data_IF_690521289408
#
_entry.id   IF_690521289408
#
_cell.length_a   1.000
_cell.length_b   1.000
_cell.length_c   1.000
_cell.angle_alpha   90.00
_cell.angle_beta   90.00
_cell.angle_gamma   90.00
#
_symmetry.space_group_name_H-M   'P 1'
#
loop_
_entity.id
_entity.type
_entity.pdbx_description
1 polymer ?
#
# COMPACT_ATOMS: atom_id res chain seq x y z
N UNK A 1 33.25 21.24 7.74
CA UNK A 1 32.40 20.44 8.69
C UNK A 1 31.55 21.48 8.99
N UNK A 2 30.14 20.94 8.56
CA UNK A 2 28.89 21.31 9.43
C UNK A 2 28.73 21.07 10.77
N UNK A 3 29.05 22.00 11.50
CA UNK A 3 29.01 21.89 13.18
C UNK A 3 28.14 21.32 13.52
N UNK A 4 28.40 20.34 14.22
CA UNK A 4 27.00 19.16 15.33
C UNK A 4 26.23 19.96 15.80
N UNK A 5 26.26 21.61 15.97
CA UNK A 5 25.95 22.44 16.68
C UNK A 5 24.36 23.00 15.49
N UNK A 6 24.62 22.57 13.95
CA UNK A 6 23.63 23.07 13.22
C UNK A 6 22.31 21.83 12.83
N UNK A 7 22.66 20.55 13.73
CA UNK A 7 21.85 19.69 13.21
C UNK A 7 21.14 19.57 14.60
N UNK A 8 21.64 20.08 15.68
CA UNK A 8 20.69 19.69 16.81
C UNK A 8 19.29 20.85 16.88
N UNK A 9 19.39 21.11 16.10
CA UNK A 9 18.11 22.40 16.07
C UNK A 9 17.09 21.85 15.23
N UNK A 10 17.01 20.88 14.17
CA UNK A 10 16.01 20.64 13.47
C UNK A 10 16.05 18.79 14.13
N UNK A 11 16.17 18.27 15.31
CA UNK A 11 15.74 17.28 15.14
C UNK A 11 14.36 17.08 16.20
N UNK A 12 13.28 16.45 15.03
CA UNK A 12 11.55 16.46 15.69
C UNK A 12 11.81 15.24 16.62
N UNK A 13 11.25 15.27 17.58
CA UNK A 13 11.41 14.18 18.70
C UNK A 13 9.60 13.30 18.14
N UNK A 14 9.44 11.91 17.90
CA UNK A 14 8.84 11.14 17.61
C UNK A 14 8.48 10.28 19.07
N UNK A 15 9.40 10.20 19.53
CA UNK A 15 9.83 9.77 21.21
C UNK A 15 10.47 10.65 22.05
N UNK A 16 10.16 11.21 22.78
CA UNK A 16 10.93 12.22 23.57
C UNK A 16 12.20 11.94 24.50
N UNK A 17 13.69 12.28 23.82
CA UNK A 17 14.87 12.10 24.62
C UNK A 17 15.15 10.59 23.91
N UNK A 18 14.53 9.66 23.24
CA UNK A 18 14.15 8.52 22.77
C UNK A 18 14.67 8.14 21.41
N UNK A 19 13.41 9.00 20.33
CA UNK A 19 13.96 8.88 18.99
C UNK A 19 13.20 9.71 18.04
N UNK A 20 14.08 10.46 17.33
CA UNK A 20 13.63 11.38 16.36
C UNK A 20 13.97 11.66 14.72
N UNK A 21 13.78 12.51 14.22
CA UNK A 21 13.37 12.59 12.83
C UNK A 21 14.39 13.44 12.84
N UNK A 22 14.98 13.57 11.49
CA UNK A 22 15.46 15.26 11.05
C UNK A 22 16.18 14.97 9.86
N UNK A 23 16.03 15.89 8.77
CA UNK A 23 16.37 16.30 7.66
C UNK A 23 17.43 16.89 7.33
N UNK A 24 18.42 16.28 6.38
CA UNK A 24 19.82 16.70 6.32
C UNK A 24 19.62 17.10 4.89
N UNK A 25 20.49 18.47 4.31
CA UNK A 25 20.74 18.96 2.88
C UNK A 25 21.34 17.95 2.10
N UNK A 26 21.06 17.43 1.15
CA UNK A 26 22.15 16.51 0.31
C UNK A 26 23.25 17.40 -0.34
N UNK A 27 23.67 18.40 -0.12
CA UNK A 27 25.08 18.81 -0.47
C UNK A 27 26.07 18.31 0.74
N UNK A 28 25.24 17.81 2.18
CA UNK A 28 25.72 18.06 3.42
C UNK A 28 26.49 16.37 3.21
N UNK A 29 25.09 15.43 2.87
CA UNK A 29 25.16 13.73 2.66
C UNK A 29 26.20 13.90 1.50
N UNK A 30 26.41 14.34 0.81
CA UNK A 30 27.34 14.10 -0.79
C UNK A 30 28.76 14.23 0.14
N UNK A 31 28.73 14.55 1.08
CA UNK A 31 30.39 15.33 1.69
C UNK A 31 30.72 14.04 3.15
N UNK A 32 29.30 13.98 3.63
CA UNK A 32 29.22 13.12 4.84
C UNK A 32 28.26 11.82 4.60
N UNK A 33 27.93 10.85 4.16
CA UNK A 33 26.83 10.54 4.14
C UNK A 33 26.49 9.36 5.23
N UNK A 34 27.46 9.34 6.67
CA UNK A 34 26.84 9.29 7.50
C UNK A 34 27.14 9.89 8.55
N UNK A 35 25.80 10.89 8.79
CA UNK A 35 26.08 11.97 9.93
C UNK A 35 26.37 11.72 10.91
N UNK A 36 27.35 12.41 12.27
CA UNK A 36 27.81 12.05 13.49
C UNK A 36 26.93 12.95 14.14
N UNK A 37 25.69 12.71 15.18
CA UNK A 37 24.99 13.47 16.34
C UNK A 37 25.64 12.84 17.53
N UNK A 38 26.35 14.15 18.68
CA UNK A 38 26.72 13.18 19.73
C UNK A 38 25.61 12.83 20.42
N UNK A 39 25.73 11.92 21.05
CA UNK A 39 24.87 11.17 21.81
C UNK A 39 23.92 10.40 21.34
N UNK A 40 24.07 10.26 19.85
CA UNK A 40 22.89 9.45 18.76
C UNK A 40 23.53 8.59 18.21
N UNK A 41 22.65 7.71 17.89
CA UNK A 41 22.54 6.59 16.65
C UNK A 41 21.80 7.07 16.03
N UNK A 42 22.71 7.31 14.94
CA UNK A 42 21.86 7.58 13.03
C UNK A 42 21.75 6.72 12.23
N UNK A 43 20.75 6.59 11.91
CA UNK A 43 20.01 5.56 10.48
C UNK A 43 19.34 6.32 9.49
N UNK A 44 19.59 5.78 8.19
CA UNK A 44 18.95 6.32 7.24
C UNK A 44 18.09 5.37 6.40
N UNK A 45 17.47 5.81 5.74
CA UNK A 45 16.44 4.39 4.69
C UNK A 45 16.14 5.37 3.35
N UNK A 46 16.85 6.46 3.00
CA UNK A 46 16.66 6.74 1.77
C UNK A 46 16.82 6.05 0.18
N UNK A 47 18.28 4.84 0.61
CA UNK A 47 18.85 3.95 -0.30
C UNK A 47 18.26 2.47 -0.08
N UNK A 48 17.61 2.05 1.16
CA UNK A 48 17.00 1.10 1.67
C UNK A 48 15.41 0.52 1.20
N UNK A 49 14.75 1.99 1.40
CA UNK A 49 13.48 2.28 1.36
C UNK A 49 13.11 2.76 -0.05
N UNK A 50 13.17 2.14 -1.60
CA UNK A 50 12.92 2.84 -2.68
C UNK A 50 11.54 2.89 -3.11
N UNK A 51 10.92 3.60 -3.31
CA UNK A 51 9.76 3.88 -4.03
C UNK A 51 10.06 3.41 -5.55
N UNK A 52 9.14 2.43 -5.91
CA UNK A 52 9.39 2.22 -7.33
C UNK A 52 8.31 3.39 -8.15
N UNK A 53 8.33 3.79 -8.81
CA UNK A 53 7.62 5.03 -9.72
C UNK A 53 6.61 4.06 -10.74
N UNK A 54 5.27 4.42 -10.94
CA UNK A 54 4.53 4.26 -12.24
C UNK A 54 4.67 4.77 -12.87
N UNK A 55 4.86 6.54 -12.70
CA UNK A 55 5.19 7.94 -13.66
C UNK A 55 5.73 8.74 -12.77
N UNK A 56 4.98 9.47 -12.19
CA UNK A 56 5.43 10.51 -10.96
C UNK A 56 4.96 10.56 -9.34
N UNK A 57 4.28 9.60 -9.30
CA UNK A 57 4.15 9.30 -7.77
C UNK A 57 5.18 8.96 -7.56
N UNK A 58 5.57 9.12 -6.15
CA UNK A 58 6.26 8.49 -5.09
C UNK A 58 6.33 8.17 -3.51
N UNK A 59 4.70 7.64 -3.43
CA UNK A 59 4.43 6.91 -2.00
C UNK A 59 3.25 7.09 -1.87
N UNK A 60 2.57 6.68 -0.88
CA UNK A 60 3.52 6.20 -0.02
C UNK A 60 4.28 4.96 -0.29
N UNK A 61 5.62 4.62 0.92
CA UNK A 61 6.24 3.24 0.94
C UNK A 61 5.29 2.29 1.50
N UNK A 62 5.15 0.77 0.56
CA UNK A 62 4.30 -0.30 0.57
C UNK A 62 4.65 -0.80 1.84
N UNK A 63 3.40 -1.45 2.33
CA UNK A 63 3.30 -2.49 3.72
C UNK A 63 4.79 -3.20 3.87
N UNK A 64 5.17 -3.92 2.92
CA UNK A 64 6.46 -4.96 3.45
C UNK A 64 7.50 -3.74 4.20
N UNK A 65 7.89 -2.60 3.16
CA UNK A 65 8.48 -1.24 4.00
C UNK A 65 8.41 -1.30 5.48
N UNK A 66 6.84 -0.63 5.68
CA UNK A 66 6.69 -0.49 6.82
C UNK A 66 6.60 -1.10 7.71
N UNK A 67 6.44 -2.68 7.61
CA UNK A 67 6.58 -3.43 8.79
C UNK A 67 8.12 -3.97 9.00
N UNK A 68 8.69 -3.69 8.16
CA UNK A 68 10.57 -4.12 8.23
C UNK A 68 11.20 -2.78 9.18
N UNK A 69 10.41 -1.42 8.27
CA UNK A 69 10.83 -0.65 9.22
C UNK A 69 10.45 -0.46 10.65
N UNK A 70 9.00 -1.03 11.29
CA UNK A 70 8.77 -0.56 12.58
C UNK A 70 9.45 -1.89 13.21
N UNK A 71 9.81 -2.82 12.99
CA UNK A 71 10.60 -4.15 13.20
C UNK A 71 12.29 -3.43 13.93
N UNK A 72 12.51 -3.23 12.54
CA UNK A 72 14.19 -2.46 12.85
C UNK A 72 14.04 -1.49 13.43
N UNK A 73 13.14 -0.84 14.07
CA UNK A 73 13.52 0.47 14.53
C UNK A 73 12.99 0.06 15.89
N UNK A 74 12.14 -0.49 16.34
CA UNK A 74 12.07 -1.39 17.28
C UNK A 74 13.42 -2.06 18.42
N UNK A 75 14.39 -2.79 17.25
CA UNK A 75 15.37 -3.13 17.54
C UNK A 75 16.33 -2.45 18.02
N UNK A 76 16.51 -1.28 17.38
CA UNK A 76 17.30 -0.15 17.52
C UNK A 76 16.74 0.67 18.63
N UNK A 77 15.34 1.02 19.30
CA UNK A 77 15.48 1.68 20.15
C UNK A 77 15.66 0.78 21.23
N UNK A 78 15.79 -0.70 21.71
CA UNK A 78 16.26 -1.39 22.62
C UNK A 78 17.49 -0.99 22.81
N UNK A 79 18.53 -1.12 21.74
CA UNK A 79 20.02 -1.17 21.62
C UNK A 79 19.95 0.25 22.14
N UNK A 80 19.78 1.57 21.77
CA UNK A 80 20.12 2.65 21.95
C UNK A 80 19.50 2.87 23.29
N UNK A 81 18.32 2.43 24.08
CA UNK A 81 17.82 2.48 25.46
C UNK A 81 19.62 2.01 26.30
N UNK A 82 19.94 0.51 25.98
CA UNK A 82 20.81 0.19 26.94
C UNK A 82 22.04 1.17 26.50
N UNK A 83 22.09 1.30 25.57
CA UNK A 83 23.70 2.33 25.42
C UNK A 83 23.49 3.69 25.83
N UNK A 84 22.00 4.09 26.42
CA UNK A 84 21.75 5.70 26.64
C UNK A 84 21.73 6.88 25.44
N UNK A 85 21.65 6.02 24.07
CA UNK A 85 21.67 6.86 22.88
C UNK A 85 20.26 7.07 22.67
N UNK A 86 20.46 8.31 22.27
CA UNK A 86 19.04 8.47 20.85
C UNK A 86 19.24 8.03 20.01
N UNK A 87 18.22 7.43 19.50
CA UNK A 87 18.03 6.95 17.71
C UNK A 87 17.63 8.20 16.99
N UNK A 88 17.67 8.32 16.00
CA UNK A 88 17.83 9.59 14.84
C UNK A 88 17.52 9.06 13.69
N UNK A 89 16.56 9.16 13.08
CA UNK A 89 16.31 8.70 11.59
C UNK A 89 16.41 10.15 10.86
N UNK A 90 17.27 9.52 10.49
CA UNK A 90 17.56 11.16 8.94
C UNK A 90 17.72 10.82 7.61
N UNK A 91 16.82 11.53 6.77
CA UNK A 91 16.99 11.38 5.03
C UNK A 91 17.18 13.01 4.59
N UNK A 92 17.37 12.90 3.27
CA UNK A 92 17.40 13.65 2.64
C UNK A 92 16.63 14.89 2.36
N UNK A 93 17.03 16.69 2.50
CA UNK A 93 15.73 17.19 1.90
C UNK A 93 15.27 17.17 0.60
N UNK A 94 15.29 15.87 -0.31
CA UNK A 94 14.79 15.42 -1.54
C UNK A 94 13.37 15.44 -1.04
N UNK A 95 12.76 16.48 -1.50
CA UNK A 95 10.68 16.22 -1.04
C UNK A 95 9.71 14.96 -0.62
N UNK A 96 10.33 14.35 -1.55
CA UNK A 96 9.72 12.88 -1.83
C UNK A 96 10.55 11.79 -0.82
N UNK A 97 11.47 11.81 -0.61
CA UNK A 97 12.41 10.56 0.58
C UNK A 97 11.93 11.53 1.62
N UNK A 98 11.81 12.80 2.27
CA UNK A 98 11.73 13.57 3.02
C UNK A 98 10.28 13.16 3.68
N UNK A 99 9.19 12.82 2.83
CA UNK A 99 7.54 12.77 3.30
C UNK A 99 7.70 11.39 3.47
N UNK A 100 8.40 10.33 2.11
CA UNK A 100 8.34 9.22 2.59
C UNK A 100 9.03 8.61 4.16
N UNK A 101 10.16 9.18 4.53
CA UNK A 101 10.87 8.71 5.96
C UNK A 101 10.09 9.38 7.14
N UNK A 102 9.43 10.69 6.83
CA UNK A 102 8.23 10.96 7.75
C UNK A 102 7.17 10.05 7.64
N UNK A 103 6.63 9.70 6.75
CA UNK A 103 5.87 8.89 6.71
C UNK A 103 5.99 7.25 7.68
N UNK A 104 7.28 6.62 7.63
CA UNK A 104 7.64 5.35 8.02
C UNK A 104 7.92 6.19 9.53
N UNK A 105 8.15 6.98 10.09
CA UNK A 105 8.47 7.14 11.31
C UNK A 105 7.50 7.51 12.33
N UNK A 106 6.27 8.43 11.61
CA UNK A 106 4.86 8.18 12.21
C UNK A 106 4.20 6.98 11.93
N UNK A 107 4.19 6.01 10.75
CA UNK A 107 3.65 4.98 10.85
C UNK A 107 4.00 3.57 12.13
N UNK A 108 5.65 3.92 12.27
CA UNK A 108 6.63 3.00 13.58
C UNK A 108 5.09 3.71 14.69
N UNK A 109 5.10 5.01 14.99
CA UNK A 109 4.61 5.27 16.49
C UNK A 109 2.86 4.61 16.08
N UNK A 110 2.04 4.52 14.90
CA UNK A 110 0.68 4.00 14.84
C UNK A 110 0.73 2.43 15.03
N UNK A 111 1.91 1.88 14.15
CA UNK A 111 1.86 0.16 14.21
C UNK A 111 2.49 -0.28 15.08
N UNK A 112 3.46 0.14 15.71
CA UNK A 112 4.08 -0.42 16.65
C UNK A 112 4.09 -0.11 18.35
N UNK A 113 3.84 1.19 18.05
CA UNK A 113 3.47 1.99 19.45
C UNK A 113 1.83 2.11 20.10
N UNK A 114 1.27 1.66 19.11
CA UNK A 114 -0.25 2.01 18.79
C UNK A 114 -0.63 3.41 19.24
N UNK A 115 0.07 4.52 18.75
CA UNK A 115 -0.48 6.07 19.17
C UNK A 115 -1.63 6.17 18.44
N UNK A 116 -2.19 7.06 18.73
CA UNK A 116 -3.35 8.30 17.85
C UNK A 116 -2.16 8.65 16.61
N UNK A 117 -3.26 8.79 15.56
CA UNK A 117 -2.38 9.33 14.29
C UNK A 117 -2.56 10.70 14.71
N UNK A 118 -3.37 11.29 15.10
CA UNK A 118 -3.17 12.67 15.93
C UNK A 118 -1.84 12.79 16.55
N UNK A 119 -1.35 11.92 17.69
CA UNK A 119 -0.36 12.07 18.68
C UNK A 119 1.09 11.44 18.19
N UNK A 120 0.81 10.76 16.93
CA UNK A 120 1.94 10.06 15.48
C UNK A 120 2.53 11.26 14.62
N UNK A 121 1.49 12.11 14.45
CA UNK A 121 1.59 13.20 13.40
C UNK A 121 2.15 14.53 13.76
N UNK A 122 1.93 14.76 15.18
CA UNK A 122 1.78 16.16 16.29
C UNK A 122 3.69 16.36 16.21
N UNK A 123 4.54 15.99 15.22
CA UNK A 123 6.11 16.28 14.92
C UNK A 123 6.26 16.90 13.98
N UNK A 124 5.18 16.71 12.81
CA UNK A 124 5.33 17.36 11.42
C UNK A 124 4.03 18.34 11.13
N UNK A 125 3.44 18.73 12.34
CA UNK A 125 2.29 19.72 11.93
C UNK A 125 2.68 21.07 11.45
N UNK A 126 3.89 21.42 11.95
CA UNK A 126 4.78 22.57 11.80
C UNK A 126 6.05 22.63 10.84
N UNK A 127 6.16 21.16 10.03
CA UNK A 127 7.12 21.20 9.87
C UNK A 127 7.55 22.79 8.28
N UNK A 128 8.76 22.68 8.20
CA UNK A 128 8.97 23.58 7.25
C UNK A 128 9.95 23.62 6.52
N UNK A 129 10.28 23.55 5.46
CA UNK A 129 8.86 23.35 4.03
C UNK A 129 8.07 22.35 4.57
N UNK A 130 6.63 22.74 4.24
CA UNK A 130 5.96 21.43 4.74
C UNK A 130 6.22 19.83 3.79
N UNK A 131 5.38 18.81 4.29
CA UNK A 131 5.63 17.79 3.89
C UNK A 131 5.11 17.75 1.85
N UNK A 132 5.68 16.66 1.38
CA UNK A 132 5.00 16.80 -0.15
C UNK A 132 4.00 15.61 -0.23
N UNK A 133 2.93 16.49 -0.40
CA UNK A 133 1.43 15.11 -0.24
C UNK A 133 1.70 14.77 -1.47
N UNK A 134 1.15 13.08 -1.12
CA UNK A 134 1.56 11.80 -2.16
C UNK A 134 0.51 12.34 -3.44
N UNK A 135 0.84 12.28 -4.55
CA UNK A 135 0.01 11.71 -6.02
C UNK A 135 -0.01 10.94 -6.21
N UNK A 136 -1.18 10.27 -7.38
CA UNK A 136 -1.39 9.14 -8.08
C UNK A 136 -0.64 8.62 -9.29
N UNK A 137 -0.93 7.88 -9.36
CA UNK A 137 0.02 7.11 -10.25
C UNK A 137 -0.33 7.01 -11.86
N UNK A 138 -1.51 8.43 -12.05
CA UNK A 138 -1.99 8.91 -13.54
C UNK A 138 -0.54 9.64 -14.46
N UNK A 139 -0.90 9.43 -15.45
CA UNK A 139 0.15 10.27 -16.40
C UNK A 139 -0.26 11.39 -16.93
N UNK A 140 -1.69 11.99 -16.70
CA UNK A 140 -2.16 13.54 -16.19
C UNK A 140 -1.65 14.72 -15.39
N UNK A 141 -1.99 16.03 -14.80
CA UNK A 141 -1.64 16.53 -14.05
C UNK A 141 -2.69 15.67 -12.77
N UNK A 142 -2.02 15.72 -11.71
CA UNK A 142 -2.39 15.18 -10.39
C UNK A 142 -3.64 16.27 -9.83
N UNK A 143 -4.93 15.90 -9.84
CA UNK A 143 -5.99 16.95 -9.46
C UNK A 143 -6.70 16.17 -7.52
N UNK A 144 -5.69 15.50 -7.83
CA UNK A 144 -6.40 15.24 -6.11
C UNK A 144 -4.56 14.70 -5.21
N UNK A 145 -4.52 15.82 -4.21
CA UNK A 145 -3.20 15.21 -3.33
C UNK A 145 -3.32 14.51 -2.01
N UNK A 146 -2.99 13.35 -1.57
CA UNK A 146 -3.28 12.56 -0.92
C UNK A 146 -2.21 12.95 0.60
N UNK A 147 -2.43 13.44 1.60
CA UNK A 147 -1.79 14.27 2.53
C UNK A 147 -1.28 12.79 3.75
N UNK A 148 -0.11 13.31 3.81
CA UNK A 148 0.73 11.89 4.51
C UNK A 148 -0.06 11.53 6.14
N UNK A 149 -0.98 12.47 6.67
CA UNK A 149 -2.17 12.22 7.55
C UNK A 149 -3.26 11.23 7.66
N UNK A 150 -4.01 11.60 5.92
CA UNK A 150 -4.89 10.55 5.74
C UNK A 150 -4.71 8.79 5.50
N UNK A 151 -3.09 8.67 4.74
CA UNK A 151 -2.64 7.46 4.53
C UNK A 151 -2.31 6.82 5.93
N UNK A 152 -1.99 7.70 7.61
CA UNK A 152 -1.60 6.83 8.49
C UNK A 152 -2.92 7.14 9.28
N UNK A 153 -4.38 7.37 9.11
CA UNK A 153 -5.53 7.36 9.05
C UNK A 153 -5.96 5.98 8.50
N UNK A 154 -5.93 5.77 7.26
CA UNK A 154 -6.09 4.57 7.09
C UNK A 154 -5.59 3.17 7.47
N UNK A 155 -4.15 3.47 7.51
CA UNK A 155 -3.29 2.49 8.25
C UNK A 155 -3.77 2.26 9.60
N UNK A 156 -4.17 3.22 10.68
CA UNK A 156 -4.55 3.14 11.78
C UNK A 156 -6.44 2.32 11.29
N UNK A 157 -6.99 2.32 10.95
CA UNK A 157 -8.02 2.30 10.57
C UNK A 157 -8.42 0.77 10.51
N UNK A 158 -7.43 0.14 9.74
CA UNK A 158 -7.10 -1.29 9.11
C UNK A 158 -6.50 -1.93 10.10
N UNK A 159 -5.85 -1.23 11.26
CA UNK A 159 -5.48 -2.03 12.21
C UNK A 159 -6.37 -1.93 13.32
N UNK A 160 -7.37 -1.10 13.64
CA UNK A 160 -8.44 -1.48 13.98
C UNK A 160 -9.33 -2.24 14.00
N UNK A 161 -9.62 -2.70 12.66
CA UNK A 161 -10.46 -3.80 11.89
C UNK A 161 -9.75 -4.90 11.81
N UNK A 162 -8.24 -5.28 11.76
CA UNK A 162 -8.05 -6.32 11.52
C UNK A 162 -7.49 -6.48 10.72
N UNK A 163 -7.71 -5.59 9.65
CA UNK A 163 -7.23 -5.71 8.45
C UNK A 163 -5.55 -5.53 7.84
N UNK A 164 -5.20 -5.50 9.19
CA UNK A 164 -3.31 -5.64 9.07
C UNK A 164 -3.31 -6.20 10.62
N UNK A 165 -2.81 -7.63 11.13
CA UNK A 165 -2.07 -7.99 11.81
C UNK A 165 -0.28 -7.78 11.64
N UNK A 166 -0.11 -6.63 12.48
CA UNK A 166 1.34 -6.23 12.46
C UNK A 166 2.61 -7.38 13.50
N UNK A 167 1.81 -8.30 14.14
CA UNK A 167 2.59 -9.43 14.45
C UNK A 167 2.90 -10.76 13.61
N UNK A 168 2.32 -10.80 13.37
CA UNK A 168 1.94 -12.34 12.02
C UNK A 168 2.51 -11.76 10.54
N UNK A 169 2.93 -10.70 10.79
CA UNK A 169 2.86 -9.94 8.82
C UNK A 169 4.23 -10.40 8.48
N UNK A 170 3.98 -11.46 7.33
CA UNK A 170 5.28 -11.68 7.09
C UNK A 170 5.76 -10.90 5.42
N UNK A 171 6.53 -10.26 5.60
CA UNK A 171 7.52 -9.49 4.78
C UNK A 171 7.81 -10.31 4.12
N UNK A 172 8.71 -11.36 3.63
CA UNK A 172 9.13 -12.13 2.47
C UNK A 172 8.24 -12.63 1.60
N UNK A 173 7.03 -13.10 2.30
CA UNK A 173 6.38 -13.37 1.47
C UNK A 173 5.32 -12.34 0.75
N UNK A 174 5.48 -11.00 1.28
CA UNK A 174 5.05 -9.91 0.84
C UNK A 174 5.58 -9.73 -0.37
N UNK A 175 7.24 -9.73 -0.27
CA UNK A 175 7.95 -9.74 -1.30
C UNK A 175 7.78 -10.42 -2.35
N UNK A 176 8.12 -11.39 -1.84
CA UNK A 176 7.66 -12.33 -3.17
C UNK A 176 6.30 -12.39 -4.10
N UNK A 177 5.64 -11.80 -3.71
CA UNK A 177 4.10 -11.44 -4.60
C UNK A 177 4.31 -10.20 -4.76
N UNK A 178 5.27 -9.23 -4.42
CA UNK A 178 5.07 -7.47 -5.24
C UNK A 178 5.81 -7.71 -6.24
N UNK A 179 7.06 -8.63 -6.72
CA UNK A 179 7.37 -8.30 -7.66
C UNK A 179 7.00 -9.01 -8.95
N UNK A 180 7.54 -7.89 -10.23
CA UNK A 180 6.93 -7.94 -11.29
C UNK A 180 7.81 -9.79 -12.20
N UNK A 181 8.86 -9.98 -11.61
CA UNK A 181 9.44 -11.24 -11.82
C UNK A 181 8.45 -12.31 -11.40
N UNK A 182 7.79 -12.24 -10.74
CA UNK A 182 7.14 -13.35 -10.21
C UNK A 182 5.30 -12.55 -10.60
N UNK A 183 5.46 -11.65 -11.39
CA UNK A 183 3.78 -10.96 -11.76
C UNK A 183 3.60 -9.85 -10.56
N UNK A 184 3.60 -8.44 -10.58
CA UNK A 184 3.09 -7.77 -10.65
C UNK A 184 2.51 -7.63 -8.47
N UNK A 185 2.44 -7.13 -7.88
CA UNK A 185 1.91 -7.46 -6.40
C UNK A 185 2.56 -6.77 -5.24
N UNK A 186 1.11 -6.58 -4.22
CA UNK A 186 1.41 -6.63 -3.01
C UNK A 186 0.25 -7.58 -2.29
N UNK A 187 0.94 -7.75 -1.37
CA UNK A 187 0.20 -8.93 -0.09
C UNK A 187 -0.33 -7.83 1.13
N UNK A 188 -1.80 -8.19 2.17
CA UNK A 188 -2.07 -8.22 3.61
C UNK A 188 -1.99 -9.26 4.13
N UNK A 189 -1.65 -9.64 5.01
CA UNK A 189 -1.09 -10.97 5.85
C UNK A 189 -1.19 -12.27 4.83
N UNK A 190 -0.24 -12.60 5.33
CA UNK A 190 -0.18 -14.13 5.75
C UNK A 190 -1.23 -14.93 6.24
N UNK A 191 -2.19 -15.30 5.61
CA UNK A 191 -3.10 -16.63 6.46
C UNK A 191 -1.75 -17.85 7.16
N UNK A 192 -1.75 -18.09 8.45
CA UNK A 192 -0.46 -19.08 8.93
C UNK A 192 -0.87 -20.07 8.10
N UNK A 193 0.50 -20.84 7.98
CA UNK A 193 0.76 -21.68 7.50
C UNK A 193 -0.30 -23.11 7.91
N UNK A 194 -0.90 -23.05 9.34
CA UNK A 194 -1.50 -24.05 10.04
C UNK A 194 -2.94 -23.90 9.05
N UNK A 195 -3.57 -23.11 9.00
CA UNK A 195 -5.06 -22.75 8.14
C UNK A 195 -5.04 -22.84 6.83
N UNK A 196 -3.64 -23.55 6.21
CA UNK A 196 -4.23 -23.92 4.75
C UNK A 196 -3.44 -25.24 4.96
N UNK A 197 -4.03 -26.20 4.68
CA UNK A 197 -3.99 -27.53 4.67
C UNK A 197 -3.09 -27.88 3.44
N UNK A 198 -1.57 -28.36 3.78
CA UNK A 198 -0.65 -28.81 2.41
C UNK A 198 0.02 -27.45 1.53
N UNK A 199 0.09 -26.33 2.33
CA UNK A 199 0.93 -25.32 1.68
C UNK A 199 2.75 -25.58 2.29
N UNK A 200 2.93 -25.66 1.08
CA UNK A 200 4.55 -25.14 1.37
C UNK A 200 4.46 -23.89 0.72
N UNK A 201 5.48 -23.25 1.73
CA UNK A 201 5.99 -21.38 1.08
C UNK A 201 6.70 -21.52 -0.35
N UNK A 202 7.80 -22.32 -0.82
CA UNK A 202 7.86 -22.70 -2.03
C UNK A 202 7.13 -22.37 -2.95
N UNK A 203 5.67 -22.68 -3.41
CA UNK A 203 4.86 -22.94 -3.87
C UNK A 203 4.21 -21.62 -4.72
N UNK A 204 4.24 -20.25 -3.28
CA UNK A 204 3.50 -19.37 -3.73
C UNK A 204 4.19 -18.06 -4.56
N UNK A 205 5.63 -18.52 -4.93
CA UNK A 205 6.63 -17.72 -5.38
C UNK A 205 6.39 -17.12 -6.57
N UNK A 206 5.50 -16.72 -7.19
CA UNK A 206 5.06 -16.73 -8.56
C UNK A 206 3.55 -15.81 -8.92
N UNK A 207 3.06 -15.46 -8.07
CA UNK A 207 1.71 -14.93 -8.70
C UNK A 207 1.07 -13.69 -8.24
N UNK A 208 0.84 -12.70 -9.35
CA UNK A 208 0.74 -11.02 -9.10
C UNK A 208 -0.72 -10.89 -8.43
N UNK A 209 -0.88 -10.75 -7.46
CA UNK A 209 -1.88 -11.15 -6.28
C UNK A 209 -1.64 -9.95 -4.70
N UNK A 210 -2.93 -9.19 -4.57
CA UNK A 210 -2.79 -8.66 -2.84
C UNK A 210 -3.81 -8.82 -2.19
N UNK A 211 -3.93 -9.29 -1.24
CA UNK A 211 -4.52 -8.49 -0.31
C UNK A 211 -5.09 -7.38 0.45
N UNK A 212 -6.29 -6.70 0.04
CA UNK A 212 -6.83 -5.36 0.42
C UNK A 212 -7.69 -5.81 1.72
N UNK A 213 -8.18 -6.26 1.90
CA UNK A 213 -9.07 -6.69 2.57
C UNK A 213 -8.63 -8.32 3.04
N UNK A 214 -7.92 -8.89 4.36
CA UNK A 214 -8.25 -9.71 4.42
C UNK A 214 -9.19 -10.91 4.43
N UNK A 215 -9.30 -12.02 4.00
CA UNK A 215 -10.08 -13.23 3.58
C UNK A 215 -12.00 -12.74 2.35
N UNK A 216 -10.94 -11.36 1.97
CA UNK A 216 -12.18 -10.96 1.38
C UNK A 216 -12.07 -10.05 -0.05
N UNK A 217 -11.13 -9.27 -0.44
CA UNK A 217 -10.49 -8.81 -1.11
C UNK A 217 -9.01 -8.80 -1.75
N UNK A 218 -8.76 -9.71 -3.04
CA UNK A 218 -7.54 -9.22 -3.64
C UNK A 218 -7.48 -9.12 -4.58
N UNK A 219 -6.88 -7.85 -4.82
CA UNK A 219 -6.89 -7.23 -6.07
C UNK A 219 -5.24 -7.77 -6.69
N UNK A 220 -5.39 -7.91 -8.30
CA UNK A 220 -4.63 -8.21 -9.23
C UNK A 220 -4.55 -7.78 -10.52
N UNK A 221 -3.08 -8.00 -11.03
CA UNK A 221 -3.27 -7.53 -12.92
C UNK A 221 -3.73 -8.52 -13.69
N UNK A 222 -4.48 -7.97 -14.72
CA UNK A 222 -5.02 -8.62 -15.39
C UNK A 222 -4.31 -9.96 -16.36
N UNK A 223 -4.88 -11.87 -16.09
CA UNK A 223 -4.28 -12.16 -16.97
C UNK A 223 -4.32 -12.09 -18.29
N UNK A 224 -3.19 -12.89 -18.84
CA UNK A 224 -3.06 -12.96 -20.41
C UNK A 224 -4.13 -14.20 -20.80
N UNK A 225 -4.64 -14.50 -22.41
CA UNK A 225 -5.10 -15.52 -22.51
C UNK A 225 -3.99 -17.02 -22.36
N UNK A 226 -2.61 -16.23 -22.63
CA UNK A 226 -1.71 -17.49 -22.54
C UNK A 226 -0.45 -17.15 -21.53
N UNK A 227 -0.20 -17.79 -20.97
CA UNK A 227 1.62 -18.21 -20.43
C UNK A 227 2.47 -17.48 -21.86
N UNK A 228 3.08 -16.09 -21.34
CA UNK A 228 4.63 -15.45 -22.17
C UNK A 228 5.63 -15.12 -21.58
N UNK A 229 7.20 -15.63 -22.10
CA UNK A 229 8.30 -14.70 -21.50
C UNK A 229 8.01 -13.17 -21.78
N UNK A 230 8.36 -12.42 -21.21
CA UNK A 230 8.53 -11.46 -21.66
C UNK A 230 9.94 -10.58 -20.98
N UNK A 231 10.91 -11.48 -20.30
CA UNK A 231 11.74 -11.15 -20.22
C UNK A 231 12.87 -12.04 -20.02
N UNK A 232 14.01 -12.55 -20.03
CA UNK A 232 14.32 -13.87 -19.42
C UNK A 232 14.56 -14.46 -18.17
N UNK A 233 13.39 -15.59 -18.43
CA UNK A 233 12.61 -15.57 -16.28
C UNK A 233 11.73 -15.07 -15.85
N UNK A 234 11.08 -14.32 -16.81
CA UNK A 234 10.31 -13.35 -16.58
C UNK A 234 8.53 -14.11 -17.39
N UNK A 235 7.75 -14.52 -16.82
CA UNK A 235 6.74 -14.23 -17.33
C UNK A 235 5.03 -13.44 -17.07
N UNK A 236 4.33 -13.69 -17.90
CA UNK A 236 3.19 -13.48 -18.34
C UNK A 236 2.26 -14.59 -17.25
N UNK A 237 1.26 -14.14 -16.42
CA UNK A 237 0.33 -15.10 -16.03
C UNK A 237 -1.36 -15.54 -17.16
N UNK A 238 -1.30 -16.59 -17.45
CA UNK A 238 -2.84 -17.46 -17.94
C UNK A 238 -3.63 -17.24 -16.30
N UNK A 239 -4.94 -17.28 -16.51
CA UNK A 239 -5.51 -17.76 -15.95
C UNK A 239 -5.31 -19.02 -14.99
N UNK A 240 -5.13 -20.16 -15.29
CA UNK A 240 -5.01 -21.39 -15.09
C UNK A 240 -3.84 -21.40 -14.45
N UNK A 241 -3.27 -20.10 -14.13
CA UNK A 241 -1.37 -20.04 -13.18
C UNK A 241 -2.08 -19.89 -11.68
N UNK A 242 -3.29 -19.07 -11.59
CA UNK A 242 -4.18 -18.59 -10.52
C UNK A 242 -4.91 -19.25 -9.63
N UNK A 243 -5.63 -20.39 -10.92
CA UNK A 243 -6.72 -21.49 -10.41
C UNK A 243 -6.05 -22.17 -9.22
N UNK A 244 -5.03 -22.79 -9.12
CA UNK A 244 -4.54 -23.57 -7.63
C UNK A 244 -4.41 -22.50 -6.58
N UNK A 245 -3.75 -21.18 -6.67
CA UNK A 245 -3.45 -20.27 -5.76
C UNK A 245 -5.04 -19.86 -4.83
N UNK A 246 -5.88 -19.59 -5.99
CA UNK A 246 -7.20 -18.89 -6.02
C UNK A 246 -7.68 -19.76 -4.80
N UNK A 247 -7.37 -21.23 -5.33
CA UNK A 247 -8.28 -22.24 -4.49
C UNK A 247 -7.61 -22.48 -2.96
N UNK A 248 -6.62 -22.31 -3.04
CA UNK A 248 -5.88 -22.00 -1.45
C UNK A 248 -6.05 -20.96 -1.11
N UNK A 249 -6.37 -19.93 -1.80
CA UNK A 249 -7.04 -18.53 -0.51
C UNK A 249 -8.06 -18.71 -0.48
N UNK A 250 -9.35 -19.40 -0.54
CA UNK A 250 -10.47 -19.42 -0.70
C UNK A 250 -11.39 -18.71 -1.48
N UNK A 251 -10.68 -18.20 -2.68
CA UNK A 251 -11.23 -17.45 -3.58
C UNK A 251 -12.41 -18.26 -4.21
N UNK A 252 -13.94 -17.52 -4.51
CA UNK A 252 -14.80 -18.11 -4.80
C UNK A 252 -15.61 -17.45 -6.42
N UNK A 253 -14.91 -16.34 -6.21
CA UNK A 253 -14.96 -15.08 -7.46
C UNK A 253 -14.15 -14.48 -7.75
N UNK A 254 -13.89 -13.86 -8.98
CA UNK A 254 -13.49 -13.49 -9.93
C UNK A 254 -14.22 -12.49 -10.46
N UNK A 255 -13.69 -11.17 -10.34
CA UNK A 255 -14.15 -9.63 -10.74
C UNK A 255 -13.65 -9.05 -11.64
N UNK A 256 -13.63 -8.92 -13.04
CA UNK A 256 -12.72 -8.27 -14.23
C UNK A 256 -14.00 -7.19 -14.87
N UNK A 257 -12.87 -5.80 -14.42
CA UNK A 257 -13.67 -4.55 -14.81
C UNK A 257 -12.92 -4.18 -16.35
N UNK A 258 -11.97 -4.77 -16.65
CA UNK A 258 -11.33 -4.41 -18.13
C UNK A 258 -12.16 -4.66 -19.33
N UNK A 259 -11.80 -5.32 -20.50
CA UNK A 259 -11.91 -5.78 -22.11
C UNK A 259 -11.54 -7.28 -21.43
N UNK A 260 -11.90 -7.82 -22.16
CA UNK A 260 -11.68 -9.44 -22.61
C UNK A 260 -10.35 -9.64 -22.72
N UNK A 261 -9.41 -10.37 -22.06
CA UNK A 261 -8.21 -10.57 -22.34
C UNK A 261 -7.94 -12.34 -22.51
N UNK A 262 -8.69 -12.78 -21.70
CA UNK A 262 -8.58 -14.27 -21.43
C UNK A 262 -10.15 -14.87 -21.61
N UNK A 263 -10.57 -16.24 -21.46
CA UNK A 263 -11.55 -16.95 -21.48
C UNK A 263 -11.70 -17.13 -19.74
N UNK A 264 -12.75 -16.82 -19.18
CA UNK A 264 -13.68 -16.54 -17.89
C UNK A 264 -13.75 -18.29 -17.61
N UNK A 265 -13.96 -19.21 -18.85
CA UNK A 265 -13.92 -20.82 -18.52
C UNK A 265 -13.09 -21.23 -17.59
N UNK A 266 -11.92 -21.01 -17.66
CA UNK A 266 -10.35 -21.38 -16.98
C UNK A 266 -10.80 -21.36 -15.40
N UNK A 267 -11.16 -20.06 -15.07
CA UNK A 267 -11.90 -19.94 -13.52
C UNK A 267 -13.29 -20.93 -13.53
N UNK A 268 -14.27 -20.60 -14.54
CA UNK A 268 -15.51 -21.41 -13.84
C UNK A 268 -15.64 -23.16 -13.85
N UNK A 269 -14.56 -23.33 -14.69
CA UNK A 269 -14.39 -25.08 -14.65
C UNK A 269 -13.44 -25.47 -13.68
N UNK A 270 -13.07 -24.49 -13.17
CA UNK A 270 -12.51 -24.64 -11.26
C UNK A 270 -12.83 -24.87 -10.64
N UNK A 271 -14.60 -24.12 -10.73
CA UNK A 271 -15.68 -23.84 -9.57
C UNK A 271 -14.96 -22.12 -8.38
N UNK A 272 -14.58 -21.41 -9.72
CA UNK A 272 -14.37 -20.39 -9.59
C UNK A 272 -15.39 -19.89 -10.42
N UNK A 273 -16.80 -19.04 -9.44
CA UNK A 273 -17.21 -17.83 -9.86
C UNK A 273 -16.78 -16.90 -10.87
N UNK A 274 -17.06 -15.99 -12.22
CA UNK A 274 -16.42 -15.10 -12.53
C UNK A 274 -17.46 -14.03 -13.17
N UNK A 275 -17.55 -12.49 -12.89
CA UNK A 275 -18.31 -11.24 -12.98
C UNK A 275 -17.91 -10.50 -13.85
N UNK A 276 -18.47 -10.26 -14.78
CA UNK A 276 -17.99 -8.95 -16.08
C UNK A 276 -18.84 -7.69 -16.03
N UNK A 277 -17.80 -6.70 -15.41
CA UNK A 277 -18.38 -5.70 -15.47
C UNK A 277 -17.59 -4.57 -15.53
N UNK A 278 -17.42 -4.55 -17.04
CA UNK A 278 -16.83 -3.74 -18.04
C UNK A 278 -16.84 -1.96 -17.81
N UNK A 279 -16.03 -1.42 -18.13
CA UNK A 279 -15.88 0.12 -18.26
C UNK A 279 -14.47 0.56 -18.74
N UNK A 280 -14.24 1.58 -19.15
CA UNK A 280 -13.27 2.53 -19.89
C UNK A 280 -12.34 2.37 -18.57
N UNK A 281 -11.03 2.09 -19.53
CA UNK A 281 -9.37 2.45 -18.86
C UNK A 281 -9.56 3.95 -18.15
N UNK A 282 -8.85 4.42 -16.94
CA UNK A 282 -9.24 5.51 -16.08
C UNK A 282 -10.29 6.36 -16.13
N UNK A 283 -11.72 6.03 -16.02
CA UNK A 283 -13.11 6.15 -16.09
C UNK A 283 -13.40 5.70 -14.61
N UNK A 284 -14.30 6.64 -14.66
CA UNK A 284 -15.03 5.98 -13.15
C UNK A 284 -16.43 5.40 -13.46
N UNK A 285 -16.90 4.14 -12.45
CA UNK A 285 -17.54 2.97 -13.43
C UNK A 285 -19.17 4.04 -13.01
N UNK A 286 -20.29 3.94 -13.57
CA UNK A 286 -21.69 4.28 -13.45
C UNK A 286 -21.93 3.78 -11.91
N UNK A 287 -22.92 4.03 -11.61
CA UNK A 287 -23.83 3.73 -10.16
C UNK A 287 -24.35 2.42 -10.06
N UNK A 288 -24.61 1.83 -11.70
CA UNK A 288 -24.83 0.40 -11.94
C UNK A 288 -24.25 -0.63 -11.63
N UNK A 289 -22.65 -0.42 -12.36
CA UNK A 289 -21.85 -1.17 -11.96
C UNK A 289 -21.66 -0.91 -10.54
N UNK A 290 -20.91 0.59 -9.81
CA UNK A 290 -20.82 0.02 -8.71
C UNK A 290 -21.72 -0.72 -7.58
N UNK A 291 -22.97 -0.89 -7.55
CA UNK A 291 -24.07 -1.32 -7.33
C UNK A 291 -24.09 -2.27 -7.04
N UNK A 292 -23.80 -2.88 -8.55
CA UNK A 292 -23.49 -4.53 -8.97
C UNK A 292 -22.79 -5.24 -8.20
N UNK A 293 -21.26 -4.61 -8.39
CA UNK A 293 -19.61 -4.77 -7.72
C UNK A 293 -20.35 -5.28 -6.23
N UNK A 294 -20.70 -4.20 -5.30
CA UNK A 294 -21.40 -3.98 -4.19
C UNK A 294 -21.92 -5.62 -4.03
N UNK A 295 -23.32 -5.48 -4.72
CA UNK A 295 -24.04 -7.11 -4.06
C UNK A 295 -23.36 -8.40 -4.29
N UNK A 296 -22.37 -8.24 -5.56
CA UNK A 296 -22.27 -9.47 -5.66
C UNK A 296 -20.83 -9.69 -4.51
N UNK A 297 -20.29 -9.02 -4.16
CA UNK A 297 -19.50 -8.61 -2.93
C UNK A 297 -20.14 -8.76 -1.67
N UNK A 298 -21.62 -8.62 -1.83
CA UNK A 298 -22.18 -8.85 -0.32
C UNK A 298 -22.74 -10.33 -0.33
N UNK A 299 -22.99 -10.98 -1.47
CA UNK A 299 -23.57 -12.66 -1.82
C UNK A 299 -22.59 -13.34 -1.60
N UNK A 300 -21.20 -12.83 -1.94
CA UNK A 300 -20.11 -13.89 -2.21
C UNK A 300 -19.80 -14.52 -0.33
N UNK A 301 -19.71 -15.51 -0.37
CA UNK A 301 -19.23 -15.93 1.08
C UNK A 301 -17.93 -16.09 1.27
N UNK A 302 -17.06 -16.54 0.01
CA UNK A 302 -15.59 -16.65 0.02
C UNK A 302 -14.76 -15.12 -0.33
N UNK A 303 -13.65 -15.45 -0.05
CA UNK A 303 -12.36 -14.60 -0.97
C UNK A 303 -13.11 -14.07 -2.65
N UNK A 304 -12.96 -12.64 -2.93
CA UNK A 304 -13.02 -12.07 -4.06
C UNK A 304 -11.60 -11.50 -4.60
N UNK A 305 -11.45 -11.88 -5.58
CA UNK A 305 -10.27 -11.55 -6.66
C UNK A 305 -10.70 -10.49 -7.92
N UNK A 306 -10.23 -9.28 -7.38
CA UNK A 306 -10.45 -8.44 -8.07
C UNK A 306 -9.47 -7.46 -9.63
N UNK A 307 -9.78 -7.63 -10.19
CA UNK A 307 -8.88 -6.86 -11.69
C UNK A 307 -9.45 -6.26 -12.40
N UNK A 308 -8.66 -5.36 -12.90
CA UNK A 308 -8.71 -4.24 -14.46
C UNK A 308 -7.16 -4.51 -15.27
N UNK A 309 -7.12 -3.71 -16.00
CA UNK A 309 -6.08 -4.07 -16.68
C UNK A 309 -4.57 -4.13 -15.80
N UNK A 310 -3.97 -3.57 -14.94
CA UNK A 310 -3.43 -3.15 -13.98
C UNK A 310 -3.53 -3.65 -12.52
N UNK A 311 -4.94 -3.69 -12.25
CA UNK A 311 -5.43 -4.02 -10.94
C UNK A 311 -5.17 -2.57 -9.89
N UNK A 312 -5.09 -1.49 -10.26
CA UNK A 312 -4.74 -0.18 -9.56
C UNK A 312 -5.83 0.45 -9.16
N UNK A 313 -6.47 1.30 -10.41
CA UNK A 313 -7.93 2.05 -10.57
C UNK A 313 -8.64 1.62 -10.46
N UNK A 314 -8.83 0.81 -11.90
CA UNK A 314 -11.05 0.61 -11.52
C UNK A 314 -11.03 -0.22 -10.05
N UNK A 315 -10.16 -0.84 -10.28
CA UNK A 315 -10.01 -2.46 -9.10
C UNK A 315 -10.21 -1.69 -7.89
N UNK A 316 -9.19 -0.63 -7.34
CA UNK A 316 -9.14 0.49 -6.15
C UNK A 316 -10.17 1.15 -6.12
N UNK A 317 -10.62 1.59 -6.78
CA UNK A 317 -12.19 2.29 -6.75
C UNK A 317 -13.11 1.06 -6.34
N UNK A 318 -13.60 0.46 -6.74
CA UNK A 318 -14.34 -0.39 -6.56
C UNK A 318 -14.60 -1.21 -5.41
N UNK A 319 -13.31 -1.64 -4.75
CA UNK A 319 -12.89 -1.89 -3.46
C UNK A 319 -12.84 -1.25 -2.63
N UNK A 320 -12.78 0.12 -2.76
CA UNK A 320 -13.11 0.93 -1.73
C UNK A 320 -14.27 1.37 -1.51
N UNK A 321 -14.61 1.52 -2.40
CA UNK A 321 -16.59 1.94 -2.12
C UNK A 321 -17.30 0.93 -1.30
N UNK A 322 -16.79 -0.26 -1.41
CA UNK A 322 -17.05 -1.44 -0.66
C UNK A 322 -16.52 -1.33 1.05
N UNK A 323 -15.48 -0.81 0.87
CA UNK A 323 -14.80 -0.60 2.31
C UNK A 323 -15.43 0.77 3.15
N UNK A 324 -16.19 1.80 2.44
CA UNK A 324 -16.55 2.96 3.17
C UNK A 324 -17.85 2.69 3.02
N UNK A 325 -18.93 1.83 2.47
CA UNK A 325 -19.94 1.24 2.73
C UNK A 325 -19.77 0.08 4.17
N UNK A 326 -18.88 -0.69 3.97
CA UNK A 326 -19.23 -1.96 5.19
C UNK A 326 -18.63 -1.51 6.07
N UNK A 327 -17.45 -0.93 6.20
CA UNK A 327 -16.02 -0.92 7.28
C UNK A 327 -15.80 0.58 7.85
N UNK A 328 -16.60 1.83 7.12
CA UNK A 328 -16.92 3.01 7.07
C UNK A 328 -15.19 3.88 6.97
N UNK A 329 -14.77 3.20 6.11
CA UNK A 329 -13.65 3.77 6.10
C UNK A 329 -14.01 5.61 4.99
N UNK A 330 -13.21 6.12 5.38
CA UNK A 330 -13.18 7.56 4.19
C UNK A 330 -12.91 7.17 3.22
N UNK A 331 -12.90 8.12 1.95
CA UNK A 331 -12.28 8.09 1.00
C UNK A 331 -10.51 8.04 1.28
N UNK A 332 -10.39 9.12 1.80
CA UNK A 332 -8.89 9.39 1.67
C UNK A 332 -8.57 8.34 2.57
N UNK A 333 -9.30 7.66 3.72
CA UNK A 333 -8.57 6.45 4.40
C UNK A 333 -7.99 5.24 3.68
N UNK A 334 -9.65 5.18 2.59
CA UNK A 334 -9.15 4.17 1.87
C UNK A 334 -8.48 4.21 0.78
N UNK A 335 -8.07 5.34 0.13
CA UNK A 335 -6.53 5.93 -1.23
C UNK A 335 -5.75 5.18 0.14
N UNK A 336 -5.32 6.06 0.81
CA UNK A 336 -4.29 5.43 1.89
C UNK A 336 -3.92 4.67 2.27
N UNK A 337 -4.60 3.60 2.31
CA UNK A 337 -4.34 2.50 2.69
C UNK A 337 -4.78 1.18 1.77
N UNK A 338 -5.52 1.72 1.12
CA UNK A 338 -4.38 0.53 -0.32
C UNK A 338 -3.82 0.87 -1.03
N UNK A 339 -3.23 2.41 -1.23
CA UNK A 339 -1.93 2.74 -1.66
C UNK A 339 -0.50 2.41 -0.70
N UNK A 340 -0.99 2.00 0.63
CA UNK A 340 0.36 1.18 1.43
C UNK A 340 0.22 -0.39 1.08
N UNK A 341 -0.97 -0.79 1.05
CA UNK A 341 -1.16 -2.49 0.46
C UNK A 341 -0.47 -2.53 -0.98
N UNK A 342 -1.19 -1.57 -2.06
CA UNK A 342 -0.60 -2.24 -3.35
C UNK A 342 -0.56 -1.05 -3.90
N UNK A 343 0.77 -0.13 -3.88
CA UNK A 343 1.03 1.06 -4.24
C UNK A 343 0.60 1.71 -5.98
N UNK A 344 0.07 2.80 -5.54
CA UNK A 344 -0.44 2.99 -7.32
C UNK A 344 -1.96 3.01 -7.08
N UNK A 345 -2.99 2.70 -6.46
CA UNK A 345 -4.15 2.30 -6.17
C UNK A 345 -5.19 3.56 -6.20
N UNK A 346 -6.14 3.78 -7.02
CA UNK A 346 -6.91 4.27 -7.61
C UNK A 346 -6.37 5.80 -8.21
N UNK A 347 -6.34 6.13 -9.20
CA UNK A 347 -5.85 6.59 -10.54
C UNK A 347 -6.66 8.07 -11.00
N UNK A 348 -6.14 9.36 -11.26
CA UNK A 348 -7.09 10.43 -11.66
C UNK A 348 -8.03 10.93 -10.89
N UNK A 349 -9.38 10.96 -12.02
CA UNK A 349 -10.33 11.42 -11.40
C UNK A 349 -11.42 10.47 -10.50
N UNK A 350 -10.84 8.99 -10.68
CA UNK A 350 -11.08 8.01 -9.44
C UNK A 350 -11.40 8.50 -8.60
N UNK A 351 -10.43 8.98 -8.05
CA UNK A 351 -9.99 9.48 -7.12
C UNK A 351 -11.32 11.14 -6.32
N UNK A 352 -11.88 11.90 -7.28
CA UNK A 352 -12.35 12.65 -6.47
C UNK A 352 -13.84 11.53 -6.44
N UNK A 353 -14.31 10.75 -7.82
CA UNK A 353 -15.35 10.00 -7.53
C UNK A 353 -15.24 9.03 -6.32
N UNK A 354 -14.82 8.71 -5.31
CA UNK A 354 -14.68 8.28 -4.06
C UNK A 354 -14.86 8.91 -2.91
N UNK A 355 -14.57 9.99 -3.28
CA UNK A 355 -14.66 11.54 -2.10
C UNK A 355 -16.28 11.94 -2.40
N UNK A 356 -16.72 11.92 -3.76
CA UNK A 356 -17.91 12.10 -4.00
C UNK A 356 -19.24 11.23 -3.27
N UNK A 357 -18.84 9.62 -3.46
CA UNK A 357 -19.54 8.55 -2.92
C UNK A 357 -19.61 8.62 -1.53
N UNK A 358 -18.91 9.00 -0.88
CA UNK A 358 -18.55 8.75 0.59
C UNK A 358 -20.00 8.79 1.37
N UNK A 359 -20.44 9.80 1.29
CA UNK A 359 -21.35 10.45 2.12
C UNK A 359 -22.90 9.46 1.83
N UNK A 360 -22.93 9.16 0.39
CA UNK A 360 -24.11 8.27 0.06
C UNK A 360 -23.40 6.70 0.62
N UNK A 361 -22.74 5.95 0.48
CA UNK A 361 -21.80 5.16 0.59
C UNK A 361 -21.84 4.85 2.19
N UNK A 362 -21.76 5.65 2.87
CA UNK A 362 -21.50 5.69 4.25
C UNK A 362 -23.23 5.49 4.76
N UNK A 363 -24.74 6.24 4.30
CA UNK A 363 -25.54 5.84 4.71
C UNK A 363 -26.27 4.70 4.11
N UNK A 364 -25.76 3.80 2.93
CA UNK A 364 -26.05 2.88 2.87
C UNK A 364 -25.68 1.46 3.85
N UNK A 365 -24.53 2.01 3.89
CA UNK A 365 -24.50 1.04 5.06
C UNK A 365 -24.52 0.58 6.35
N UNK A 366 -24.90 2.09 6.71
CA UNK A 366 -25.93 2.17 8.31
C UNK A 366 -27.19 1.71 7.89
N UNK A 367 -28.27 2.00 6.88
CA UNK A 367 -29.38 1.19 6.10
C UNK A 367 -28.89 -0.31 6.57
N UNK A 368 -27.87 -1.10 5.70
CA UNK A 368 -27.43 -1.94 5.48
C UNK A 368 -27.09 -3.20 7.03
N UNK A 369 -26.73 -2.28 7.89
CA UNK A 369 -26.66 -3.21 8.90
C UNK A 369 -27.81 -2.72 10.38
N UNK A 370 -28.02 -2.09 9.73
CA UNK A 370 -29.74 -1.64 10.54
C UNK A 370 -30.82 -3.18 10.36
N UNK A 371 -30.57 -3.16 8.76
CA UNK A 371 -31.43 -4.49 8.31
C UNK A 371 -31.33 -5.93 8.63
N UNK A 372 -30.22 -6.26 9.36
CA UNK A 372 -29.19 -7.37 9.44
C UNK A 372 -29.24 -7.54 10.81
N UNK A 373 -29.68 -6.27 11.59
CA UNK A 373 -29.49 -6.47 13.03
C UNK A 373 -28.16 -6.68 13.39
N UNK A 374 -27.24 -6.52 12.64
CA UNK A 374 -25.79 -6.62 13.31
C UNK A 374 -25.08 -4.80 13.73
N UNK A 375 -26.05 -3.91 13.63
CA UNK A 375 -25.97 -2.68 14.45
C UNK A 375 -24.65 -2.55 15.49
N UNK A 376 -23.34 -1.91 15.82
CA UNK A 376 -23.02 -1.81 16.59
C UNK A 376 -23.43 -1.08 17.78
N UNK A 377 -23.60 -1.16 19.13
CA UNK A 377 -23.90 -0.52 19.82
C UNK A 377 -23.16 0.40 20.23
N UNK A 378 -22.27 0.75 19.58
CA UNK A 378 -21.26 1.74 19.77
C UNK A 378 -21.29 2.49 18.22
N UNK A 379 -20.84 3.50 17.93
CA UNK A 379 -20.11 3.89 16.58
C UNK A 379 -18.89 3.56 16.77
N UNK A 380 -18.84 2.77 15.31
CA UNK A 380 -17.26 2.76 15.14
C UNK A 380 -16.60 3.60 15.87
N UNK A 381 -14.93 3.52 16.06
CA UNK A 381 -14.83 4.30 17.52
C UNK A 381 -14.29 5.19 16.53
N UNK A 382 -14.43 6.27 17.14
CA UNK A 382 -13.94 7.65 16.82
C UNK A 382 -12.65 7.95 16.70
N UNK A 383 -11.37 7.50 15.87
CA UNK A 383 -10.12 7.63 16.07
C UNK A 383 -9.58 8.80 16.48
N UNK A 384 -10.01 9.67 16.67
CA UNK A 384 -9.83 10.98 17.72
C UNK A 384 -9.75 10.94 19.31
N UNK A 385 -10.70 9.27 19.69
CA UNK A 385 -10.65 9.13 21.47
C UNK A 385 -10.00 8.08 22.19
N UNK A 386 -8.77 7.73 21.32
CA UNK A 386 -8.03 6.69 21.67
C UNK A 386 -7.23 7.80 23.03
N UNK A 387 -7.17 7.50 23.96
CA UNK A 387 -6.94 8.01 24.88
C UNK A 387 -5.04 8.40 25.06
N UNK A 388 -4.94 9.62 25.02
CA UNK A 388 -2.94 9.39 24.61
C UNK A 388 -1.95 8.75 25.68
N UNK A 389 -2.81 8.55 26.84
CA UNK A 389 -2.18 7.51 27.61
C UNK A 389 -1.34 6.33 26.94
N UNK A 390 0.09 5.98 26.76
CA UNK A 390 0.54 5.04 26.52
C UNK A 390 0.40 4.33 27.49
N UNK A 391 0.54 2.80 27.01
CA UNK A 391 0.93 1.89 27.75
C UNK A 391 2.06 1.54 27.79
N UNK A 392 2.75 1.43 29.51
CA UNK A 392 4.78 1.77 28.99
C UNK A 392 5.21 0.27 28.40
N UNK A 393 4.10 -1.01 28.31
CA UNK A 393 4.34 -2.40 27.83
C UNK A 393 4.38 -2.78 26.71
N UNK A 394 4.68 -2.21 25.56
CA UNK A 394 4.52 -2.93 24.38
C UNK A 394 5.59 -2.50 23.70
N UNK A 395 6.96 -2.97 24.18
CA UNK A 395 7.99 -3.30 23.03
C UNK A 395 8.03 -4.94 22.83
N UNK A 396 7.90 -5.63 22.18
CA UNK A 396 7.43 -6.76 21.90
C UNK A 396 8.72 -7.66 22.63
N UNK A 397 8.46 -8.54 23.69
CA UNK A 397 9.75 -9.56 24.14
C UNK A 397 10.45 -9.85 22.47
N UNK A 398 11.47 -10.05 22.75
CA UNK A 398 12.63 -10.88 21.83
C UNK A 398 11.65 -11.14 20.48
N UNK A 399 12.27 -10.09 19.33
CA UNK A 399 12.16 -10.39 17.78
C UNK A 399 13.30 -11.66 17.18
N UNK A 400 12.49 -12.70 16.95
CA UNK A 400 14.07 -13.73 16.29
C UNK A 400 15.36 -12.59 15.39
N UNK A 401 16.06 -13.70 15.67
CA UNK A 401 17.31 -13.12 15.22
C UNK A 401 17.52 -12.88 13.82
N UNK A 402 18.22 -11.54 13.39
CA UNK A 402 18.19 -11.28 12.05
C UNK A 402 19.13 -11.60 10.59
N UNK A 403 18.13 -11.72 10.06
CA UNK A 403 18.73 -12.15 8.63
C UNK A 403 19.61 -11.58 8.49
N UNK A 404 20.68 -12.51 8.40
CA UNK A 404 22.18 -12.01 7.62
C UNK A 404 21.79 -11.86 6.43
N UNK A 405 22.71 -10.58 5.87
CA UNK A 405 23.16 -9.94 4.58
C UNK A 405 22.58 -10.55 3.68
N UNK A 406 21.70 -9.68 3.01
CA UNK A 406 21.29 -9.78 1.24
C UNK A 406 22.31 -8.74 0.84
N UNK A 407 23.32 -9.51 0.05
CA UNK A 407 24.54 -8.64 -0.32
C UNK A 407 23.84 -8.06 -1.69
N UNK A 408 23.76 -6.24 -1.68
CA UNK A 408 23.63 -5.92 -2.81
C UNK A 408 23.88 -6.16 -3.96
N UNK A 409 22.80 -7.15 -4.96
CA UNK A 409 23.30 -7.07 -6.11
C UNK A 409 23.53 -5.75 -6.94
N UNK A 410 24.21 -5.57 -8.21
CA UNK A 410 24.62 -4.33 -8.79
C UNK A 410 23.47 -4.25 -9.85
N UNK A 411 22.68 -3.30 -9.90
CA UNK A 411 22.20 -2.63 -10.45
C UNK A 411 22.29 -2.87 -11.81
N UNK A 412 22.40 -3.49 -12.82
CA UNK A 412 22.65 -3.22 -14.09
C UNK A 412 21.69 -2.16 -15.04
N UNK A 413 22.35 -1.15 -14.87
CA UNK A 413 21.99 -0.21 -16.07
C UNK A 413 21.79 -0.64 -17.17
N UNK A 414 21.19 -0.89 -18.03
CA UNK A 414 21.04 -1.18 -19.45
C UNK A 414 19.55 -0.49 -19.68
N UNK A 415 20.03 0.58 -20.78
CA UNK A 415 18.73 1.47 -20.95
C UNK A 415 17.87 0.30 -22.38
N UNK A 416 17.06 0.23 -22.21
CA UNK A 416 16.02 -0.59 -23.12
C UNK A 416 15.54 0.24 -23.57
N UNK A 417 15.54 0.70 -24.42
CA UNK A 417 14.90 1.78 -25.29
C UNK A 417 13.80 1.19 -26.46
N UNK A 418 12.36 1.78 -26.42
CA UNK A 418 11.72 1.15 -27.78
C UNK A 418 11.08 -0.35 -27.59
N UNK A 419 9.98 0.33 -26.98
CA UNK A 419 8.58 -0.24 -28.36
C UNK A 419 7.55 0.22 -27.31
N UNK A 420 6.99 1.69 -27.28
CA UNK A 420 5.64 2.09 -27.18
C UNK A 420 5.43 2.11 -28.23
N UNK A 421 4.27 1.48 -28.79
CA UNK A 421 3.09 1.61 -30.06
C UNK A 421 2.38 2.49 -29.84
N UNK A 422 2.57 4.16 -30.05
CA UNK A 422 1.57 4.92 -30.17
C UNK A 422 0.34 4.80 -31.00
N UNK A 423 -0.90 4.21 -29.83
CA UNK A 423 -2.09 4.39 -30.56
C UNK A 423 -2.39 5.57 -31.02
N UNK A 424 -2.07 7.30 -31.62
CA UNK A 424 -2.94 8.07 -31.72
C UNK A 424 -3.98 8.27 -33.23
N UNK A 425 -4.88 7.74 -32.75
CA UNK A 425 -5.95 8.17 -33.96
C UNK A 425 -6.03 9.46 -34.36
N UNK A 426 -5.21 9.60 -35.73
CA UNK A 426 -5.29 10.94 -36.53
C UNK A 426 -6.94 10.92 -37.37
N UNK A 427 -7.83 11.83 -36.60
CA UNK A 427 -8.69 12.28 -37.94
C UNK A 427 -7.88 12.85 -39.11
N UNK A 428 -8.09 12.69 -39.96
CA UNK A 428 -7.71 13.05 -41.22
C UNK A 428 -9.16 13.54 -41.79
N UNK A 429 -9.26 14.85 -41.76
CA UNK A 429 -10.00 15.59 -42.75
C UNK A 429 -8.94 15.37 -44.11
N UNK A 430 -10.10 14.96 -45.53
CA UNK A 430 -9.94 15.26 -46.51
C UNK A 430 -10.15 16.94 -47.14
N UNK A 431 -9.02 17.69 -47.34
CA UNK A 431 -9.33 18.64 -48.44
C UNK A 431 -9.41 18.24 -50.09
N UNK A 432 -10.02 18.27 -50.75
CA UNK A 432 -9.28 18.49 -52.21
C UNK A 432 -9.40 19.41 -52.73
N UNK A 433 -8.14 19.87 -53.11
CA UNK A 433 -8.64 20.99 -54.46
C UNK A 433 -7.20 20.73 -55.40
N UNK A 434 -7.47 20.74 -56.35
CA UNK A 434 -6.55 21.23 -58.08
C UNK A 434 -6.27 19.80 -58.35
#
# INVERSE_FOLDING_TARGET
MATTGELEGDLRYIIPGRFAWCCIPERILARDPEPKIAGARCFCTDSTFVYEQFFADFGPLNLGCVVRYCRATAELLQRCGDEKLVLVHYCSDHRHRRTNAAFLACAFAVVALRWSVRRAYAPFVDCSPPLHPFRDAGFGVCTYQLLLVDVLRGVAKALALGHLDYATFDCDEYDRMERLEHGDLAWIRAAKESEIPNFKGSDLGRFPLAWIVPRKFIAFSSPLARRREIAPGVHTFAPEDYVPLFQRLGVTCVVRFNKKLYDKRAFTRAGIRHVELFYEDGGNPSEQIMQRFIQVCEQEPGAIAVHCKAGLGRTGTNIGAYMMKHWGYSATECMGWMRVCRPGSVIGPQQQFILDAEDRLWREGDIFRRQRGNWPEQPLPDHAARSDAAPAAYLPAAVPAPLSNARGHPSSRKAGRDTHDNFVQGNGRRRTTG
#
